data_IF_007416722310
#
_entry.id   IF_007416722310
#
_cell.length_a   1.000
_cell.length_b   1.000
_cell.length_c   1.000
_cell.angle_alpha   90.00
_cell.angle_beta   90.00
_cell.angle_gamma   90.00
#
_symmetry.space_group_name_H-M   'P 1'
#
loop_
_entity.id
_entity.type
_entity.pdbx_description
1 polymer ?
#
# COMPACT_ATOMS: atom_id res chain seq x y z
N UNK A 1 -46.71 161.34 -24.84
CA UNK A 1 -46.91 160.12 -25.21
C UNK A 1 -45.24 159.19 -25.43
N UNK A 2 -44.61 159.79 -25.30
CA UNK A 2 -42.94 159.02 -25.04
C UNK A 2 -42.84 157.81 -23.91
N UNK A 3 -43.71 157.91 -23.14
CA UNK A 3 -43.75 156.97 -21.78
C UNK A 3 -44.34 156.04 -22.13
N UNK A 4 -45.44 156.06 -23.15
CA UNK A 4 -46.33 154.85 -23.61
C UNK A 4 -45.41 153.73 -24.49
N UNK A 5 -44.45 154.53 -25.56
CA UNK A 5 -43.65 153.54 -26.83
C UNK A 5 -42.37 153.38 -25.56
N UNK A 6 -42.22 153.74 -24.71
CA UNK A 6 -40.85 152.89 -23.51
C UNK A 6 -41.87 152.35 -22.66
N UNK A 7 -42.59 151.91 -22.42
CA UNK A 7 -43.53 151.06 -21.43
C UNK A 7 -43.97 149.86 -22.13
N UNK A 8 -44.15 149.84 -24.19
CA UNK A 8 -44.44 149.03 -24.86
C UNK A 8 -42.90 148.35 -24.95
N UNK A 9 -42.11 148.88 -25.24
CA UNK A 9 -40.51 148.21 -26.09
C UNK A 9 -39.85 147.46 -24.44
N UNK A 10 -40.10 147.96 -22.88
CA UNK A 10 -39.55 147.31 -21.93
C UNK A 10 -40.77 146.04 -21.45
N UNK A 11 -41.88 145.70 -22.09
CA UNK A 11 -43.07 144.65 -21.99
C UNK A 11 -42.27 143.68 -23.07
N UNK A 12 -42.07 144.13 -24.29
CA UNK A 12 -41.18 143.07 -25.24
C UNK A 12 -39.80 142.66 -25.02
N UNK A 13 -38.67 143.68 -24.12
CA UNK A 13 -38.19 143.05 -23.49
C UNK A 13 -38.08 142.17 -22.62
N UNK A 14 -39.11 142.06 -21.30
CA UNK A 14 -39.68 141.44 -20.70
C UNK A 14 -40.12 140.17 -21.00
N UNK A 15 -41.07 140.34 -22.16
CA UNK A 15 -41.46 138.82 -22.96
C UNK A 15 -40.77 137.96 -23.34
N UNK A 16 -39.47 138.74 -24.38
CA UNK A 16 -38.36 137.98 -24.31
C UNK A 16 -37.59 137.16 -23.95
N UNK A 17 -37.19 137.80 -22.16
CA UNK A 17 -36.47 137.76 -21.49
C UNK A 17 -37.18 136.23 -20.45
N UNK A 18 -38.51 136.55 -20.40
CA UNK A 18 -39.43 135.26 -19.65
C UNK A 18 -39.36 133.85 -20.85
N UNK A 19 -39.47 134.20 -22.23
CA UNK A 19 -39.18 133.50 -23.61
C UNK A 19 -37.79 132.40 -23.05
N UNK A 20 -36.41 133.20 -22.89
CA UNK A 20 -35.54 132.71 -23.22
C UNK A 20 -35.15 132.40 -21.40
N UNK A 21 -35.92 132.43 -20.23
CA UNK A 21 -35.99 131.71 -19.06
C UNK A 21 -36.71 130.29 -19.16
N UNK A 22 -37.74 130.67 -19.68
CA UNK A 22 -38.05 129.46 -20.30
C UNK A 22 -37.35 128.32 -20.98
N UNK A 23 -36.80 128.72 -21.88
CA UNK A 23 -36.30 127.61 -22.77
C UNK A 23 -34.90 127.58 -22.10
N UNK A 24 -34.50 128.22 -21.27
CA UNK A 24 -33.00 127.38 -20.68
C UNK A 24 -33.68 126.88 -19.50
N UNK A 25 -34.74 127.10 -19.09
CA UNK A 25 -35.75 126.25 -17.93
C UNK A 25 -35.76 125.08 -18.23
N UNK A 26 -35.95 124.76 -19.85
CA UNK A 26 -36.35 123.53 -20.37
C UNK A 26 -35.30 122.50 -21.02
N UNK A 27 -33.87 123.54 -21.26
CA UNK A 27 -33.09 123.08 -21.41
C UNK A 27 -32.36 122.53 -20.32
N UNK A 28 -32.30 123.16 -19.38
CA UNK A 28 -31.67 122.89 -17.75
C UNK A 28 -32.56 121.50 -17.02
N UNK A 29 -33.96 121.19 -17.50
CA UNK A 29 -34.61 119.74 -17.27
C UNK A 29 -34.38 118.54 -18.19
N UNK A 30 -33.97 119.22 -19.12
CA UNK A 30 -33.74 118.06 -20.35
C UNK A 30 -32.03 117.65 -20.03
N UNK A 31 -31.36 118.19 -19.49
CA UNK A 31 -29.86 118.05 -19.09
C UNK A 31 -30.14 117.55 -17.69
N UNK A 32 -30.49 117.85 -16.88
CA UNK A 32 -30.96 116.85 -15.51
C UNK A 32 -31.77 115.77 -15.77
N UNK A 33 -32.54 115.72 -16.80
CA UNK A 33 -33.07 114.41 -17.50
C UNK A 33 -32.01 113.52 -17.60
N UNK A 34 -31.05 114.56 -19.23
CA UNK A 34 -30.01 113.16 -19.65
C UNK A 34 -28.82 112.66 -18.07
N UNK A 35 -28.33 113.71 -17.16
CA UNK A 35 -27.57 113.09 -16.06
C UNK A 35 -28.21 112.03 -15.64
N UNK A 36 -29.34 112.18 -15.09
CA UNK A 36 -29.94 111.10 -14.24
C UNK A 36 -30.08 110.12 -14.99
N UNK A 37 -30.36 109.86 -16.17
CA UNK A 37 -30.51 108.34 -17.11
C UNK A 37 -28.83 108.03 -17.29
N UNK A 38 -27.65 108.91 -17.76
CA UNK A 38 -26.78 108.67 -17.41
C UNK A 38 -26.11 107.79 -16.32
N UNK A 39 -26.56 108.71 -15.26
CA UNK A 39 -26.25 107.74 -13.70
C UNK A 39 -26.97 106.59 -13.27
N UNK A 40 -28.16 106.57 -13.88
CA UNK A 40 -28.94 105.33 -13.85
C UNK A 40 -28.50 104.30 -14.84
N UNK A 41 -27.51 104.39 -16.29
CA UNK A 41 -27.07 103.67 -16.61
C UNK A 41 -25.47 103.05 -16.39
N UNK A 42 -24.69 104.16 -15.69
CA UNK A 42 -23.82 104.04 -15.25
C UNK A 42 -23.67 102.67 -13.53
N UNK A 43 -25.26 102.89 -13.19
CA UNK A 43 -25.02 102.02 -11.75
C UNK A 43 -25.73 100.71 -12.25
N UNK A 44 -26.28 100.91 -13.55
CA UNK A 44 -26.63 99.62 -14.27
C UNK A 44 -25.49 98.99 -14.79
N UNK A 45 -24.93 99.71 -15.31
CA UNK A 45 -23.13 98.99 -15.60
C UNK A 45 -22.13 98.48 -14.42
N UNK A 46 -22.37 99.20 -13.31
CA UNK A 46 -21.53 98.97 -12.35
C UNK A 46 -22.03 97.83 -11.68
N UNK A 47 -23.43 97.21 -11.59
CA UNK A 47 -24.22 96.11 -10.73
C UNK A 47 -24.18 94.93 -12.10
N UNK A 48 -24.00 95.45 -12.86
CA UNK A 48 -23.72 93.94 -14.19
C UNK A 48 -22.11 93.62 -14.04
N UNK A 49 -21.70 94.57 -14.12
CA UNK A 49 -19.84 94.45 -13.74
C UNK A 49 -19.22 93.30 -12.71
N UNK A 50 -20.37 93.81 -11.43
CA UNK A 50 -20.36 93.39 -10.20
C UNK A 50 -20.78 91.60 -10.19
N UNK A 51 -22.07 91.47 -11.09
CA UNK A 51 -22.41 90.36 -11.03
C UNK A 51 -21.66 89.49 -12.16
N UNK A 52 -21.61 90.14 -13.10
CA UNK A 52 -19.80 89.01 -13.89
C UNK A 52 -18.90 88.82 -13.60
N UNK A 53 -18.15 89.71 -12.67
CA UNK A 53 -17.17 89.39 -11.76
C UNK A 53 -17.42 87.95 -10.64
N UNK A 54 -18.54 88.27 -9.88
CA UNK A 54 -18.98 87.30 -8.64
C UNK A 54 -19.18 86.29 -9.88
N UNK A 55 -20.08 86.08 -10.93
CA UNK A 55 -20.14 84.95 -11.76
C UNK A 55 -18.63 84.37 -12.26
N UNK A 56 -17.68 85.00 -12.31
CA UNK A 56 -17.17 84.24 -13.26
C UNK A 56 -15.79 83.65 -12.10
N UNK A 57 -15.96 84.37 -10.88
CA UNK A 57 -14.80 84.28 -9.52
C UNK A 57 -15.99 82.57 -9.26
N UNK A 58 -17.40 82.77 -9.07
CA UNK A 58 -17.84 80.91 -8.85
C UNK A 58 -17.73 80.37 -9.90
N UNK A 59 -17.52 80.74 -11.13
CA UNK A 59 -17.51 79.37 -11.82
C UNK A 59 -15.95 78.68 -11.97
N UNK A 60 -15.39 79.82 -11.57
CA UNK A 60 -13.70 79.23 -11.68
C UNK A 60 -13.48 78.71 -9.93
N UNK A 61 -14.06 79.20 -9.34
CA UNK A 61 -13.92 77.59 -8.41
C UNK A 61 -15.02 76.74 -9.12
N UNK A 62 -15.85 76.48 -10.06
CA UNK A 62 -16.54 75.53 -10.18
C UNK A 62 -15.73 74.35 -10.76
N UNK A 63 -14.81 75.17 -11.99
CA UNK A 63 -13.98 74.57 -12.56
C UNK A 63 -12.67 74.03 -11.83
N UNK A 64 -12.26 74.51 -10.37
CA UNK A 64 -10.96 74.41 -9.73
C UNK A 64 -11.92 72.92 -8.80
N UNK A 65 -13.22 72.69 -8.40
CA UNK A 65 -13.73 72.00 -7.72
C UNK A 65 -13.59 71.01 -9.16
N UNK A 66 -14.57 70.76 -9.75
CA UNK A 66 -14.45 70.07 -11.10
C UNK A 66 -13.49 69.36 -11.42
N UNK A 67 -12.20 69.84 -11.27
CA UNK A 67 -10.65 69.29 -11.76
C UNK A 67 -10.54 68.25 -10.71
N UNK A 68 -10.65 68.57 -9.72
CA UNK A 68 -10.21 67.83 -8.13
C UNK A 68 -11.13 67.11 -8.14
N UNK A 69 -12.06 67.06 -8.23
CA UNK A 69 -13.29 65.63 -8.15
C UNK A 69 -12.94 64.48 -9.74
N UNK A 70 -12.34 65.47 -10.49
CA UNK A 70 -11.96 64.33 -11.96
C UNK A 70 -11.02 64.10 -11.27
N UNK A 71 -9.97 64.03 -10.73
CA UNK A 71 -8.52 63.98 -10.56
C UNK A 71 -8.80 62.48 -9.36
N UNK A 72 -9.60 63.07 -8.79
CA UNK A 72 -9.90 61.86 -7.11
C UNK A 72 -10.64 60.63 -7.89
N UNK A 73 -11.77 61.12 -9.30
CA UNK A 73 -12.66 59.79 -9.51
C UNK A 73 -11.43 58.96 -10.44
N UNK A 74 -10.84 59.85 -10.98
CA UNK A 74 -9.78 58.99 -11.44
C UNK A 74 -8.73 57.84 -10.90
N UNK A 75 -8.03 58.16 -9.85
CA UNK A 75 -7.78 57.73 -8.70
C UNK A 75 -8.01 56.75 -8.33
N UNK A 76 -10.18 56.67 -7.79
CA UNK A 76 -10.76 55.45 -7.61
C UNK A 76 -11.03 54.85 -8.82
N UNK A 77 -10.85 55.14 -10.17
CA UNK A 77 -11.12 54.20 -11.13
C UNK A 77 -9.74 53.39 -11.35
N UNK A 78 -8.80 54.05 -11.25
CA UNK A 78 -7.27 53.00 -11.06
C UNK A 78 -7.49 52.20 -10.21
N UNK A 79 -7.64 52.33 -8.50
CA UNK A 79 -8.21 51.55 -7.27
C UNK A 79 -8.67 50.35 -7.52
N UNK A 80 -10.23 50.50 -7.87
CA UNK A 80 -10.80 49.86 -8.16
C UNK A 80 -10.78 48.61 -9.37
N UNK A 81 -9.55 49.46 -10.97
CA UNK A 81 -9.57 48.66 -11.59
C UNK A 81 -8.45 47.45 -11.36
N UNK A 82 -7.23 47.64 -10.05
CA UNK A 82 -6.56 47.13 -9.79
C UNK A 82 -7.27 46.00 -9.20
N UNK A 83 -8.29 46.58 -7.94
CA UNK A 83 -8.47 45.54 -6.97
C UNK A 83 -9.43 44.64 -8.05
N UNK A 84 -10.34 44.62 -8.75
CA UNK A 84 -10.61 43.90 -9.89
C UNK A 84 -10.19 42.84 -10.85
N UNK A 85 -8.39 43.31 -11.24
CA UNK A 85 -7.76 42.71 -11.86
C UNK A 85 -6.72 41.38 -10.19
N UNK A 86 -6.99 42.12 -9.07
CA UNK A 86 -6.53 40.96 -8.51
C UNK A 86 -7.92 40.44 -7.88
N UNK A 87 -9.04 40.42 -7.67
CA UNK A 87 -10.04 39.30 -7.65
C UNK A 87 -10.00 38.47 -8.89
N UNK A 88 -10.15 38.96 -10.03
CA UNK A 88 -9.88 37.91 -11.06
C UNK A 88 -8.86 36.91 -11.09
N UNK A 89 -7.73 37.12 -10.77
CA UNK A 89 -6.66 36.51 -10.26
C UNK A 89 -6.82 35.51 -9.32
N UNK A 90 -7.08 36.25 -7.67
CA UNK A 90 -7.66 35.21 -6.85
C UNK A 90 -9.00 33.82 -7.38
N UNK A 91 -9.81 34.85 -8.52
CA UNK A 91 -10.78 33.49 -8.89
C UNK A 91 -10.02 32.12 -9.44
N UNK A 92 -9.33 32.95 -10.47
CA UNK A 92 -8.40 31.91 -11.50
C UNK A 92 -7.80 31.00 -10.67
N UNK A 93 -6.71 31.21 -9.96
CA UNK A 93 -6.45 30.00 -8.63
C UNK A 93 -7.07 29.20 -7.57
N UNK A 94 -8.52 30.15 -7.40
CA UNK A 94 -9.26 29.09 -6.72
C UNK A 94 -10.15 28.13 -7.37
N UNK A 95 -10.23 28.26 -8.90
CA UNK A 95 -10.73 27.75 -9.92
C UNK A 95 -10.04 26.70 -9.80
N UNK A 96 -8.94 26.82 -10.27
CA UNK A 96 -7.43 25.69 -10.64
C UNK A 96 -7.37 25.04 -9.11
N UNK A 97 -7.75 25.49 -8.01
CA UNK A 97 -7.88 24.47 -7.39
C UNK A 97 -8.71 24.11 -6.62
N UNK A 98 -9.73 24.36 -6.82
CA UNK A 98 -11.06 22.86 -6.86
C UNK A 98 -11.10 22.40 -7.79
N UNK A 99 -10.39 22.43 -9.37
CA UNK A 99 -10.42 21.62 -10.47
C UNK A 99 -9.60 20.66 -9.76
N UNK A 100 -8.26 20.90 -9.22
CA UNK A 100 -7.21 20.07 -8.39
C UNK A 100 -7.71 18.90 -7.78
N UNK A 101 -8.53 19.39 -6.59
CA UNK A 101 -9.40 19.19 -5.51
C UNK A 101 -10.16 17.89 -5.83
N UNK A 102 -10.55 18.68 -7.30
CA UNK A 102 -12.15 17.58 -7.48
C UNK A 102 -11.51 16.51 -8.30
N UNK A 103 -10.26 16.98 -9.52
CA UNK A 103 -9.43 15.13 -9.40
C UNK A 103 -8.71 14.43 -8.50
N UNK A 104 -8.43 14.95 -7.61
CA UNK A 104 -8.33 14.29 -6.56
C UNK A 104 -9.29 13.41 -5.48
N UNK A 105 -10.15 13.88 -5.14
CA UNK A 105 -11.63 13.19 -4.75
C UNK A 105 -12.23 12.22 -5.92
N UNK A 106 -11.70 12.68 -7.09
CA UNK A 106 -12.67 11.40 -7.76
C UNK A 106 -11.19 10.16 -8.28
N UNK A 107 -9.96 10.66 -7.72
CA UNK A 107 -8.68 9.67 -7.79
C UNK A 107 -8.82 8.64 -6.52
N UNK A 108 -9.29 9.52 -5.10
CA UNK A 108 -9.67 9.11 -3.74
C UNK A 108 -10.54 7.88 -3.98
N UNK A 109 -11.54 8.39 -4.82
CA UNK A 109 -13.46 7.66 -4.77
C UNK A 109 -12.88 6.33 -5.27
N UNK A 110 -12.15 6.62 -6.20
CA UNK A 110 -11.86 5.11 -7.23
C UNK A 110 -11.13 4.23 -7.01
N UNK A 111 -9.66 4.94 -6.01
CA UNK A 111 -8.93 4.02 -4.81
C UNK A 111 -9.90 3.60 -4.02
N UNK A 112 -10.75 3.94 -3.26
CA UNK A 112 -11.65 3.81 -2.40
C UNK A 112 -12.92 2.55 -2.88
N UNK A 113 -13.15 2.44 -4.45
CA UNK A 113 -14.15 1.53 -4.51
C UNK A 113 -13.12 0.32 -5.29
N UNK A 114 -11.76 0.86 -6.07
CA UNK A 114 -10.85 -0.36 -6.00
C UNK A 114 -10.32 -1.05 -4.28
N UNK A 115 -10.40 -0.04 -3.36
CA UNK A 115 -10.11 -1.22 -2.02
C UNK A 115 -11.64 -1.05 -1.54
N UNK A 116 -12.72 -1.11 -2.33
CA UNK A 116 -14.08 -1.39 -1.35
C UNK A 116 -14.40 -2.80 -1.65
N UNK A 117 -13.53 -3.57 -1.88
CA UNK A 117 -13.48 -4.87 -1.48
C UNK A 117 -12.71 -5.51 -0.18
N UNK A 118 -12.49 -4.14 0.68
CA UNK A 118 -11.77 -4.22 2.20
C UNK A 118 -12.56 -5.38 2.69
N UNK A 119 -14.18 -5.15 2.96
CA UNK A 119 -14.75 -6.05 3.97
C UNK A 119 -14.96 -7.43 3.18
N UNK A 120 -14.40 -7.53 1.89
CA UNK A 120 -14.79 -9.32 1.10
C UNK A 120 -13.16 -9.48 1.51
N UNK A 121 -12.03 -9.18 1.56
CA UNK A 121 -10.76 -9.23 1.83
C UNK A 121 -10.86 -9.58 3.58
N UNK A 122 -11.66 -8.73 4.44
CA UNK A 122 -11.60 -9.31 5.65
C UNK A 122 -12.59 -10.35 6.38
N UNK A 123 -13.62 -10.63 5.27
CA UNK A 123 -14.01 -12.25 4.98
C UNK A 123 -13.42 -13.40 4.39
N UNK A 124 -12.46 -12.71 3.27
CA UNK A 124 -11.48 -13.67 2.96
C UNK A 124 -10.84 -14.10 3.92
N UNK A 125 -10.23 -13.26 4.66
CA UNK A 125 -9.30 -13.33 5.90
C UNK A 125 -9.40 -14.26 6.90
N UNK A 126 -10.99 -14.19 7.08
CA UNK A 126 -11.38 -15.08 8.21
C UNK A 126 -11.87 -15.91 8.03
N UNK A 127 -11.94 -16.43 6.74
CA UNK A 127 -12.29 -17.83 5.71
C UNK A 127 -10.70 -18.49 5.94
N UNK A 128 -9.51 -17.76 5.22
CA UNK A 128 -8.48 -18.24 5.16
C UNK A 128 -8.01 -18.62 6.60
N UNK A 129 -7.98 -18.22 7.97
CA UNK A 129 -8.10 -18.35 9.33
C UNK A 129 -9.09 -19.71 9.36
N UNK A 130 -9.82 -20.05 9.11
CA UNK A 130 -10.49 -20.79 9.52
C UNK A 130 -10.35 -22.38 8.67
N UNK A 131 -9.83 -21.83 7.41
CA UNK A 131 -9.22 -22.89 7.07
C UNK A 131 -7.64 -23.44 6.73
N UNK A 132 -6.84 -22.74 7.66
CA UNK A 132 -5.62 -22.71 8.14
C UNK A 132 -6.11 -23.39 9.65
N UNK A 133 -6.71 -22.91 10.54
CA UNK A 133 -7.18 -23.94 11.55
C UNK A 133 -7.73 -25.23 11.78
N UNK A 134 -8.75 -25.36 10.35
CA UNK A 134 -8.92 -26.50 9.80
C UNK A 134 -7.19 -27.18 9.56
N UNK A 135 -6.40 -27.30 8.54
CA UNK A 135 -5.52 -27.85 7.65
C UNK A 135 -4.45 -27.78 9.38
N UNK A 136 -4.01 -27.57 9.92
CA UNK A 136 -3.18 -27.48 11.23
C UNK A 136 -3.84 -28.58 11.80
N UNK A 137 -5.11 -28.43 12.09
CA UNK A 137 -5.62 -29.69 12.59
C UNK A 137 -5.84 -30.79 12.11
N UNK A 138 -5.93 -31.34 10.64
CA UNK A 138 -6.02 -32.42 10.25
C UNK A 138 -4.24 -32.40 9.75
N UNK A 139 -3.17 -31.79 9.46
CA UNK A 139 -1.51 -32.11 9.81
C UNK A 139 -1.34 -32.95 11.08
N UNK A 140 -1.56 -32.26 12.36
CA UNK A 140 -1.75 -33.32 13.56
C UNK A 140 -1.85 -33.94 13.57
N UNK A 141 -3.19 -34.63 13.21
CA UNK A 141 -3.86 -35.64 12.60
C UNK A 141 -3.23 -37.09 12.04
N UNK A 142 -2.64 -36.02 11.03
CA UNK A 142 -1.79 -36.98 9.86
C UNK A 142 -0.29 -37.08 10.44
N UNK A 143 0.32 -36.11 11.30
CA UNK A 143 1.85 -36.62 12.10
C UNK A 143 1.12 -37.64 12.78
N UNK A 144 0.19 -38.04 13.79
CA UNK A 144 -0.40 -38.83 14.65
C UNK A 144 0.00 -39.75 14.19
N UNK A 145 -0.93 -39.79 13.10
CA UNK A 145 -1.09 -41.52 12.30
C UNK A 145 0.26 -41.55 11.61
N UNK A 146 1.21 -40.95 10.81
CA UNK A 146 2.50 -41.71 10.34
C UNK A 146 3.13 -41.90 11.62
N UNK A 147 3.83 -40.89 13.14
CA UNK A 147 4.12 -41.49 14.33
C UNK A 147 3.82 -43.26 14.39
N UNK A 148 2.32 -43.39 14.29
CA UNK A 148 1.58 -44.71 14.52
C UNK A 148 2.11 -45.62 13.62
N UNK A 149 2.19 -45.18 12.52
CA UNK A 149 2.72 -46.19 10.76
C UNK A 149 4.11 -46.38 11.11
N UNK A 150 4.74 -45.36 11.47
CA UNK A 150 6.47 -45.56 11.66
C UNK A 150 6.45 -46.86 12.62
N UNK A 151 6.09 -46.28 13.82
CA UNK A 151 5.87 -47.45 14.95
C UNK A 151 5.75 -48.88 14.53
N UNK A 152 4.45 -49.18 14.10
CA UNK A 152 4.32 -50.55 13.25
C UNK A 152 5.06 -51.10 12.71
N UNK A 153 5.65 -50.18 12.11
CA UNK A 153 6.96 -50.87 10.78
C UNK A 153 7.99 -51.37 11.47
N UNK A 154 8.45 -50.06 12.40
CA UNK A 154 9.59 -50.36 13.63
C UNK A 154 8.99 -51.97 14.21
N UNK A 155 8.34 -52.58 14.99
CA UNK A 155 7.69 -53.67 15.23
C UNK A 155 7.67 -54.96 14.27
N UNK A 156 7.41 -54.59 12.77
CA UNK A 156 7.60 -55.64 12.25
C UNK A 156 8.43 -56.14 10.89
N UNK A 157 9.32 -54.83 11.46
CA UNK A 157 11.02 -54.80 10.73
C UNK A 157 11.64 -55.94 11.72
N UNK A 158 11.66 -55.13 13.37
CA UNK A 158 12.52 -55.93 14.78
C UNK A 158 11.72 -57.47 14.44
N UNK A 159 10.41 -57.70 14.26
CA UNK A 159 9.84 -59.01 14.09
C UNK A 159 10.28 -60.00 12.93
N UNK A 160 10.62 -59.39 11.76
CA UNK A 160 10.83 -59.97 10.59
C UNK A 160 12.53 -60.33 11.05
N UNK A 161 13.18 -59.09 11.17
CA UNK A 161 14.54 -59.65 11.79
C UNK A 161 14.92 -60.86 12.86
N UNK A 162 14.13 -60.99 13.85
CA UNK A 162 14.09 -62.56 15.04
C UNK A 162 13.32 -63.33 13.99
N UNK A 163 12.83 -63.50 13.15
CA UNK A 163 11.85 -64.51 13.14
C UNK A 163 13.57 -64.80 11.70
N UNK A 164 14.49 -64.11 10.78
CA UNK A 164 15.20 -64.26 9.89
C UNK A 164 15.98 -64.96 10.45
N UNK A 165 17.08 -64.51 11.49
CA UNK A 165 17.92 -64.87 12.57
C UNK A 165 17.34 -66.15 13.38
N UNK A 166 15.77 -66.45 13.69
CA UNK A 166 15.33 -67.94 14.06
C UNK A 166 15.46 -68.98 12.82
N UNK A 167 14.75 -68.57 11.72
CA UNK A 167 15.02 -69.54 9.99
C UNK A 167 16.64 -69.73 10.22
N UNK A 168 17.91 -69.01 9.77
CA UNK A 168 18.96 -68.65 9.89
C UNK A 168 19.37 -69.84 10.71
N UNK A 169 19.48 -69.88 12.11
CA UNK A 169 20.07 -71.25 13.05
C UNK A 169 19.56 -72.20 13.03
N UNK A 170 18.30 -72.03 13.06
CA UNK A 170 17.30 -73.40 12.17
C UNK A 170 18.04 -74.13 10.78
N UNK A 171 18.43 -73.20 9.96
CA UNK A 171 19.08 -73.81 8.84
C UNK A 171 20.48 -74.15 8.66
N UNK A 172 20.72 -73.38 9.72
CA UNK A 172 22.54 -73.70 9.73
C UNK A 172 22.56 -74.76 10.64
N UNK A 173 21.43 -75.03 11.18
CA UNK A 173 21.75 -76.52 12.22
C UNK A 173 22.75 -75.96 13.97
N UNK A 174 21.85 -75.10 14.04
CA UNK A 174 22.66 -74.95 15.46
C UNK A 174 21.16 -75.08 16.25
N UNK A 175 21.86 -76.01 16.94
CA UNK A 175 21.58 -76.25 18.28
C UNK A 175 21.90 -75.43 19.79
N UNK A 176 21.06 -75.13 20.49
CA UNK A 176 20.94 -74.46 22.09
C UNK A 176 22.42 -74.77 22.50
N UNK A 177 23.34 -74.21 22.90
CA UNK A 177 24.56 -74.54 24.25
C UNK A 177 23.97 -75.40 25.39
N UNK A 178 22.80 -75.56 25.74
CA UNK A 178 22.53 -76.05 26.83
C UNK A 178 21.91 -77.58 26.43
N UNK A 179 21.81 -77.74 24.59
CA UNK A 179 20.91 -78.93 24.24
C UNK A 179 21.60 -80.19 25.11
N UNK A 180 20.85 -81.07 25.62
CA UNK A 180 21.29 -82.38 25.76
C UNK A 180 20.37 -83.17 25.63
N UNK A 181 20.58 -84.07 24.87
CA UNK A 181 19.73 -85.51 24.39
C UNK A 181 20.16 -86.84 25.20
N UNK A 182 19.35 -87.52 24.87
CA UNK A 182 20.11 -89.17 24.96
C UNK A 182 19.82 -90.32 23.98
N UNK A 183 20.53 -91.38 23.33
CA UNK A 183 20.60 -92.02 22.51
C UNK A 183 19.69 -93.38 22.77
N UNK A 184 18.88 -92.90 22.47
CA UNK A 184 17.34 -94.17 22.39
C UNK A 184 17.68 -95.31 21.93
N UNK A 185 18.02 -95.31 20.77
CA UNK A 185 18.60 -97.01 19.99
C UNK A 185 19.99 -96.31 19.18
N UNK A 186 20.61 -97.67 18.82
CA UNK A 186 21.56 -97.82 18.06
C UNK A 186 21.58 -98.65 16.69
N UNK A 187 21.48 -98.24 15.63
CA UNK A 187 21.91 -99.42 14.65
C UNK A 187 23.18 -99.42 13.55
N UNK A 188 24.09 -100.14 14.59
CA UNK A 188 25.12 -100.20 13.92
C UNK A 188 25.69 -99.89 12.93
N UNK A 189 25.06 -101.03 12.12
CA UNK A 189 24.90 -102.03 10.27
C UNK A 189 24.54 -100.85 9.62
N UNK A 190 23.88 -99.78 10.03
CA UNK A 190 23.58 -98.42 9.23
C UNK A 190 24.23 -97.39 9.83
N UNK A 191 25.19 -97.42 10.18
CA UNK A 191 25.75 -95.86 11.03
C UNK A 191 24.85 -95.22 11.62
N UNK A 192 23.70 -95.44 12.10
CA UNK A 192 22.75 -94.29 12.52
C UNK A 192 22.38 -94.98 13.64
N UNK A 193 22.31 -93.29 14.47
CA UNK A 193 21.23 -93.51 15.67
C UNK A 193 20.09 -92.92 16.16
N UNK A 194 19.44 -93.22 17.03
CA UNK A 194 17.82 -92.56 17.07
C UNK A 194 18.27 -91.93 18.86
N UNK A 195 17.93 -90.28 18.56
CA UNK A 195 17.79 -89.81 19.89
C UNK A 195 16.69 -89.24 20.56
N UNK A 196 16.41 -89.62 21.67
CA UNK A 196 15.19 -89.09 22.24
C UNK A 196 14.45 -87.68 22.56
N UNK A 197 14.88 -86.63 21.28
CA UNK A 197 14.61 -85.41 21.50
C UNK A 197 13.86 -85.17 19.89
N UNK A 198 13.43 -84.53 19.16
CA UNK A 198 12.95 -83.74 17.88
C UNK A 198 13.13 -82.33 18.17
N UNK A 199 12.26 -81.84 17.11
CA UNK A 199 12.46 -80.46 16.26
C UNK A 199 11.81 -79.54 17.27
N UNK A 200 10.67 -79.94 17.82
CA UNK A 200 10.08 -79.43 19.24
C UNK A 200 11.15 -79.59 20.62
N UNK A 201 11.85 -80.05 20.96
CA UNK A 201 12.58 -80.00 22.04
C UNK A 201 14.25 -79.61 21.65
N UNK A 202 14.35 -78.46 20.68
CA UNK A 202 15.40 -78.20 20.09
C UNK A 202 16.60 -79.41 19.29
N UNK A 203 16.43 -80.18 18.76
CA UNK A 203 17.05 -81.29 17.37
C UNK A 203 17.06 -80.18 16.16
N UNK A 204 18.07 -79.92 15.27
CA UNK A 204 17.38 -79.08 14.05
C UNK A 204 18.23 -80.26 13.14
N UNK A 205 17.78 -80.31 11.66
CA UNK A 205 18.77 -81.13 10.73
C UNK A 205 20.06 -80.61 10.30
N UNK A 206 20.67 -81.30 10.19
CA UNK A 206 22.50 -80.71 9.85
C UNK A 206 23.35 -80.28 10.84
N UNK A 207 22.34 -80.64 12.37
CA UNK A 207 23.16 -80.22 13.60
C UNK A 207 24.32 -81.37 13.81
N UNK A 208 25.41 -80.99 14.31
CA UNK A 208 26.42 -81.55 14.86
C UNK A 208 26.69 -81.72 16.22
N UNK A 209 26.46 -82.86 16.78
CA UNK A 209 26.58 -83.17 18.16
C UNK A 209 27.69 -83.81 18.18
N UNK A 210 27.87 -84.14 19.59
CA UNK A 210 29.13 -84.51 20.17
C UNK A 210 28.33 -85.83 21.18
N UNK A 211 28.99 -86.91 21.28
CA UNK A 211 28.32 -87.95 22.51
C UNK A 211 29.47 -88.30 23.19
N UNK A 212 28.94 -88.35 24.59
CA UNK A 212 29.55 -87.84 25.69
C UNK A 212 29.31 -89.05 26.58
N UNK A 213 30.49 -89.92 27.21
CA UNK A 213 30.10 -91.33 28.34
C UNK A 213 30.91 -90.46 29.53
N UNK A 214 30.51 -89.99 30.27
CA UNK A 214 31.11 -89.02 31.45
C UNK A 214 32.11 -88.22 30.90
N UNK A 215 32.93 -87.85 30.92
CA UNK A 215 33.46 -86.42 30.49
C UNK A 215 33.77 -86.88 28.72
N UNK A 216 34.16 -87.60 28.71
CA UNK A 216 35.09 -88.60 27.40
C UNK A 216 34.23 -88.39 26.26
N UNK A 217 34.47 -87.92 24.62
CA UNK A 217 33.84 -87.97 23.95
C UNK A 217 33.97 -88.86 22.67
N UNK A 218 32.93 -89.35 23.12
CA UNK A 218 33.00 -90.96 22.46
C UNK A 218 32.95 -91.41 20.79
N UNK A 219 31.88 -90.14 20.08
CA UNK A 219 31.36 -89.83 18.68
C UNK A 219 31.20 -88.57 18.22
N UNK A 220 31.26 -88.39 16.54
CA UNK A 220 30.61 -86.75 16.45
C UNK A 220 29.21 -87.52 15.53
N UNK A 221 28.37 -86.66 15.72
CA UNK A 221 26.63 -87.53 15.05
C UNK A 221 26.39 -85.88 13.97
N UNK A 222 25.70 -85.97 13.37
CA UNK A 222 25.11 -85.46 12.55
C UNK A 222 23.82 -85.78 12.35
N UNK A 223 22.79 -84.71 12.76
CA UNK A 223 21.33 -84.99 12.26
C UNK A 223 21.10 -84.95 11.18
N UNK A 224 20.29 -85.91 10.93
CA UNK A 224 19.63 -86.11 9.07
C UNK A 224 18.00 -85.64 8.69
N UNK A 225 17.51 -86.26 9.75
CA UNK A 225 16.32 -85.88 10.12
C UNK A 225 15.42 -85.80 11.23
N UNK A 226 14.59 -84.58 11.82
CA UNK A 226 14.08 -84.42 12.86
C UNK A 226 12.52 -84.38 12.59
N UNK A 227 12.36 -85.77 13.49
CA UNK A 227 10.78 -85.95 14.12
C UNK A 227 10.53 -84.46 15.16
N UNK A 228 8.91 -84.18 15.04
CA UNK A 228 8.46 -83.69 16.57
C UNK A 228 9.59 -84.22 17.94
N UNK A 229 9.15 -85.37 18.04
CA UNK A 229 9.93 -86.25 19.10
C UNK A 229 11.22 -87.01 19.40
N UNK A 230 11.68 -87.19 18.09
CA UNK A 230 12.40 -87.70 18.05
C UNK A 230 13.37 -87.33 16.69
N UNK A 231 14.63 -87.62 16.68
CA UNK A 231 15.80 -86.99 15.40
C UNK A 231 16.60 -88.34 15.24
N UNK A 232 17.11 -88.21 14.10
CA UNK A 232 17.73 -89.38 13.28
C UNK A 232 18.92 -89.34 13.08
N UNK A 233 20.27 -89.19 13.65
CA UNK A 233 21.65 -88.87 13.70
C UNK A 233 22.53 -90.12 12.93
N UNK A 234 23.33 -89.12 11.92
CA UNK A 234 24.36 -90.67 11.27
C UNK A 234 25.42 -90.07 11.94
N UNK A 235 26.42 -91.44 12.43
CA UNK A 235 27.44 -91.48 12.95
C UNK A 235 28.69 -90.62 12.33
N UNK A 236 29.65 -89.88 12.51
CA UNK A 236 30.36 -89.44 11.34
C UNK A 236 31.70 -90.55 11.53
N UNK A 237 31.46 -90.93 10.05
CA UNK A 237 32.90 -91.62 9.92
C UNK A 237 34.57 -90.86 10.22
N UNK A 238 35.34 -91.81 10.77
CA UNK A 238 36.67 -91.55 11.41
C UNK A 238 36.25 -90.52 12.97
N UNK A 239 35.14 -90.24 13.49
CA UNK A 239 34.95 -89.48 14.65
C UNK A 239 34.80 -91.03 15.73
N UNK A 240 34.70 -91.51 15.50
CA UNK A 240 35.02 -93.08 16.81
C UNK A 240 36.37 -92.95 17.44
N UNK A 241 36.71 -92.93 18.88
CA UNK A 241 37.39 -93.74 19.76
C UNK A 241 38.32 -94.90 19.46
N UNK A 242 39.08 -95.18 19.30
CA UNK A 242 39.65 -96.55 19.41
C UNK A 242 39.05 -97.24 20.07
N UNK A 243 38.33 -98.32 19.52
CA UNK A 243 38.04 -99.52 20.05
C UNK A 243 36.43 -99.33 20.85
N UNK A 244 36.35 -98.00 20.93
CA UNK A 244 34.79 -98.01 21.83
C UNK A 244 33.22 -97.88 20.22
N UNK A 245 32.23 -97.58 20.96
CA UNK A 245 30.87 -98.06 20.34
C UNK A 245 29.90 -97.13 21.28
N UNK A 246 29.07 -96.26 20.05
CA UNK A 246 28.24 -95.71 20.59
C UNK A 246 26.89 -96.81 21.35
N UNK A 247 26.19 -96.40 22.69
CA UNK A 247 25.51 -97.35 23.63
C UNK A 247 23.80 -96.60 23.31
N UNK A 248 23.24 -96.95 23.63
CA UNK A 248 21.76 -96.60 24.05
C UNK A 248 22.05 -95.97 25.62
N UNK A 249 21.56 -95.27 26.34
CA UNK A 249 21.63 -94.13 27.38
C UNK A 249 23.08 -93.36 27.39
N UNK A 250 23.91 -93.35 26.01
CA UNK A 250 24.52 -92.32 26.05
C UNK A 250 24.16 -90.77 25.88
N UNK A 251 25.17 -90.11 26.75
CA UNK A 251 24.46 -88.48 26.79
C UNK A 251 25.41 -87.95 25.37
N UNK A 252 24.05 -87.08 24.68
CA UNK A 252 24.52 -86.40 23.56
C UNK A 252 24.27 -84.96 23.70
N UNK A 253 25.39 -83.96 23.78
CA UNK A 253 25.54 -82.74 23.80
C UNK A 253 25.66 -81.58 22.32
N UNK A 254 25.69 -80.51 22.22
CA UNK A 254 25.64 -79.85 21.34
C UNK A 254 27.57 -79.61 21.16
N UNK A 255 28.24 -79.64 19.51
CA UNK A 255 29.64 -79.42 19.37
C UNK A 255 29.99 -78.52 20.00
N UNK A 256 31.10 -78.36 20.75
CA UNK A 256 31.55 -77.14 21.75
C UNK A 256 32.18 -76.81 20.44
N UNK A 257 32.43 -76.98 19.74
CA UNK A 257 33.30 -75.91 18.29
C UNK A 257 31.88 -75.27 17.28
N UNK A 258 30.18 -75.71 17.52
CA UNK A 258 29.17 -75.12 17.27
C UNK A 258 29.01 -74.00 18.10
N UNK A 259 28.90 -74.16 19.01
CA UNK A 259 29.11 -73.25 20.40
C UNK A 259 29.26 -72.49 20.83
N UNK A 260 30.64 -72.43 20.48
CA UNK A 260 31.59 -71.15 20.62
C UNK A 260 31.65 -70.15 19.23
N UNK A 261 31.53 -70.91 18.10
CA UNK A 261 30.07 -70.20 17.00
C UNK A 261 29.52 -69.06 17.29
N UNK A 262 28.56 -69.92 17.85
CA UNK A 262 27.32 -69.05 18.17
C UNK A 262 27.63 -67.69 19.50
N UNK A 263 28.34 -67.78 20.32
CA UNK A 263 28.85 -66.74 21.24
C UNK A 263 29.46 -65.99 20.48
N UNK A 264 30.13 -66.23 19.94
CA UNK A 264 31.03 -64.98 18.85
C UNK A 264 29.87 -64.12 17.87
N UNK A 265 29.11 -65.27 17.45
CA UNK A 265 27.69 -63.80 17.06
C UNK A 265 26.88 -63.64 17.22
N UNK A 266 26.37 -63.39 18.64
CA UNK A 266 25.33 -62.85 19.76
C UNK A 266 26.14 -61.79 20.65
N UNK A 267 27.91 -62.14 20.21
CA UNK A 267 28.57 -60.37 21.29
C UNK A 267 28.18 -59.57 19.95
N UNK A 268 27.95 -59.83 18.90
CA UNK A 268 27.57 -58.73 17.14
C UNK A 268 26.68 -57.55 17.49
N UNK A 269 25.63 -58.22 17.73
CA UNK A 269 24.35 -57.89 17.96
C UNK A 269 23.34 -57.38 19.15
N UNK A 270 24.75 -57.26 19.98
CA UNK A 270 24.17 -56.50 21.88
C UNK A 270 24.81 -55.16 21.53
N UNK A 271 24.08 -54.23 21.10
CA UNK A 271 23.94 -52.78 21.05
C UNK A 271 23.21 -52.33 22.48
N UNK A 272 23.69 -51.55 23.46
CA UNK A 272 23.20 -51.30 24.36
C UNK A 272 22.93 -50.20 24.80
N UNK A 273 21.43 -49.64 24.30
CA UNK A 273 20.41 -48.65 24.99
C UNK A 273 21.15 -47.84 26.29
N UNK A 274 22.04 -46.66 26.31
CA UNK A 274 21.94 -45.81 27.64
C UNK A 274 21.82 -45.05 27.42
N UNK A 275 20.42 -43.99 27.90
CA UNK A 275 20.30 -42.84 27.79
C UNK A 275 21.07 -41.84 28.84
N UNK A 276 21.55 -41.18 28.45
CA UNK A 276 21.67 -39.35 29.33
C UNK A 276 23.54 -38.94 29.39
N UNK A 277 23.85 -37.62 29.61
CA UNK A 277 24.42 -36.88 30.51
C UNK A 277 26.05 -36.92 30.55
N UNK A 278 26.50 -35.78 29.40
CA UNK A 278 27.55 -35.18 29.86
C UNK A 278 28.79 -35.40 29.70
N UNK A 279 29.77 -35.01 28.77
CA UNK A 279 31.13 -34.35 29.08
C UNK A 279 31.41 -33.36 27.86
N UNK A 280 32.22 -32.48 27.47
CA UNK A 280 32.32 -30.95 27.26
C UNK A 280 33.22 -31.30 26.09
N UNK A 281 33.16 -29.53 25.52
CA UNK A 281 34.09 -29.27 24.50
C UNK A 281 35.34 -29.32 24.29
N UNK A 282 36.07 -29.11 23.66
CA UNK A 282 37.64 -28.50 23.41
C UNK A 282 37.06 -27.27 22.17
N UNK A 283 37.44 -26.35 22.79
CA UNK A 283 37.29 -24.56 22.10
C UNK A 283 38.12 -24.51 20.24
N UNK A 284 37.85 -23.55 19.83
CA UNK A 284 38.11 -22.57 19.16
C UNK A 284 37.34 -21.64 18.00
N UNK A 285 37.85 -20.31 17.99
CA UNK A 285 37.98 -19.54 18.82
C UNK A 285 36.87 -18.31 18.42
N UNK A 286 36.25 -17.46 19.69
CA UNK A 286 35.31 -16.11 19.16
C UNK A 286 36.52 -14.69 19.67
N UNK A 287 36.35 -13.55 19.05
CA UNK A 287 35.01 -12.83 19.72
C UNK A 287 34.31 -12.49 18.75
N UNK A 288 33.30 -12.41 18.88
CA UNK A 288 31.95 -11.16 19.38
C UNK A 288 31.91 -9.90 18.27
N UNK A 289 30.45 -9.38 18.96
CA UNK A 289 29.99 -8.27 18.18
C UNK A 289 29.62 -6.91 18.34
N UNK A 290 29.99 -6.07 17.27
CA UNK A 290 29.13 -4.80 18.23
C UNK A 290 28.24 -4.12 16.98
N UNK A 291 27.24 -3.31 17.23
CA UNK A 291 26.37 -2.12 16.31
C UNK A 291 26.57 -1.98 15.09
N UNK A 292 25.05 -1.79 14.80
CA UNK A 292 24.62 -0.59 14.65
C UNK A 292 24.73 0.46 12.80
N UNK A 293 23.47 0.68 12.09
CA UNK A 293 23.74 1.26 11.08
C UNK A 293 24.00 2.46 11.35
N UNK A 294 25.08 3.06 10.30
CA UNK A 294 24.54 4.59 9.87
C UNK A 294 23.66 5.04 8.91
N UNK A 295 22.95 5.85 9.60
CA UNK A 295 22.04 6.39 8.37
C UNK A 295 23.35 7.79 8.16
N UNK A 296 23.41 7.47 6.42
CA UNK A 296 24.04 9.05 5.33
C UNK A 296 23.31 9.76 4.71
N UNK A 297 22.47 10.69 5.36
CA UNK A 297 22.18 11.80 4.11
C UNK A 297 22.85 12.33 3.45
N UNK A 298 22.93 12.63 2.56
CA UNK A 298 23.31 13.54 1.36
C UNK A 298 22.40 13.98 0.27
N UNK A 299 22.24 15.65 0.35
CA UNK A 299 21.14 16.04 -0.55
C UNK A 299 22.19 17.25 -1.24
N UNK A 300 21.69 17.28 -2.46
CA UNK A 300 22.23 18.23 -3.62
C UNK A 300 22.98 17.70 -4.57
N UNK A 301 23.61 17.27 -5.67
CA UNK A 301 24.76 17.04 -6.69
C UNK A 301 24.93 15.72 -7.32
N UNK A 302 24.26 15.82 -8.64
CA UNK A 302 24.87 16.33 -9.82
C UNK A 302 26.01 15.95 -10.54
N UNK A 303 26.00 15.14 -12.03
CA UNK A 303 26.96 14.88 -12.75
C UNK A 303 26.66 13.71 -13.57
N UNK A 304 27.01 13.97 -15.24
CA UNK A 304 26.84 12.85 -16.19
C UNK A 304 27.54 12.04 -16.91
N UNK A 305 27.88 10.79 -17.00
CA UNK A 305 27.98 11.02 -18.61
C UNK A 305 27.62 10.60 -19.51
N UNK A 306 27.10 11.01 -20.58
CA UNK A 306 26.90 10.37 -22.01
C UNK A 306 28.46 8.91 -22.06
N UNK A 307 27.75 8.06 -23.48
CA UNK A 307 27.47 8.63 -24.62
C UNK A 307 26.35 8.44 -25.46
N UNK A 308 26.26 8.39 -26.74
CA UNK A 308 26.74 8.54 -27.55
C UNK A 308 25.88 9.44 -29.25
N UNK A 309 26.33 9.53 -30.21
CA UNK A 309 25.24 9.36 -31.31
C UNK A 309 25.67 8.42 -32.44
N UNK A 310 24.79 8.80 -33.95
CA UNK A 310 25.27 9.56 -34.71
C UNK A 310 23.99 9.98 -35.72
N UNK A 311 24.71 11.14 -36.07
CA UNK A 311 24.51 12.23 -37.24
C UNK A 311 23.11 11.75 -38.46
N UNK A 312 22.52 13.21 -38.91
CA UNK A 312 22.02 12.93 -40.03
C UNK A 312 20.77 14.44 -40.58
N UNK A 313 21.31 15.19 -41.00
CA UNK A 313 20.24 15.98 -41.90
C UNK A 313 20.00 17.83 -41.29
N UNK A 314 19.91 18.39 -42.06
CA UNK A 314 19.43 20.12 -42.11
C UNK A 314 19.22 20.68 -43.37
N UNK A 315 18.51 21.59 -43.46
CA UNK A 315 17.94 22.70 -42.61
C UNK A 315 16.24 23.52 -42.95
N UNK A 316 16.45 23.77 -42.46
CA UNK A 316 15.14 25.69 -43.16
C UNK A 316 14.20 25.77 -43.50
N UNK A 317 12.93 25.86 -42.50
CA UNK A 317 12.39 27.38 -43.04
C UNK A 317 11.07 27.57 -42.30
N UNK A 318 10.92 28.87 -42.32
CA UNK A 318 9.80 29.00 -41.44
C UNK A 318 9.50 30.34 -40.59
N UNK A 319 8.92 31.33 -40.56
CA UNK A 319 8.77 32.44 -39.95
C UNK A 319 7.47 32.00 -38.96
N UNK A 320 7.34 32.83 -37.45
CA UNK A 320 6.32 32.67 -36.58
C UNK A 320 5.49 33.45 -36.21
N UNK A 321 5.96 35.21 -37.15
CA UNK A 321 4.82 35.94 -37.47
C UNK A 321 3.96 36.46 -38.57
N UNK A 322 2.42 35.95 -38.60
CA UNK A 322 1.31 36.79 -39.34
C UNK A 322 0.48 36.80 -38.86
N UNK A 323 -0.18 38.04 -38.62
CA UNK A 323 -1.31 38.93 -38.50
C UNK A 323 -2.21 38.88 -39.69
N UNK A 324 -3.42 38.88 -39.16
CA UNK A 324 -4.93 38.83 -39.95
C UNK A 324 -5.23 39.40 -41.26
N UNK A 325 -5.92 39.36 -42.20
CA UNK A 325 -6.86 40.55 -43.31
C UNK A 325 -7.63 39.93 -43.70
N UNK A 326 -8.67 40.42 -43.89
CA UNK A 326 -10.08 40.49 -43.34
C UNK A 326 -11.33 40.62 -44.75
N UNK A 327 -12.52 39.57 -44.44
CA UNK A 327 -13.67 40.04 -45.41
C UNK A 327 -14.14 39.34 -46.82
N UNK A 328 -15.43 39.31 -47.40
CA UNK A 328 -16.22 39.79 -46.60
C UNK A 328 -17.82 38.91 -47.09
N UNK A 329 -18.85 38.73 -46.09
CA UNK A 329 -19.80 39.01 -46.38
C UNK A 329 -21.14 38.46 -47.63
N UNK A 330 -21.84 37.59 -47.13
CA UNK A 330 -23.78 37.43 -47.84
C UNK A 330 -24.55 37.20 -46.80
N UNK A 331 -25.25 37.76 -46.58
CA UNK A 331 -26.64 37.31 -45.79
C UNK A 331 -27.94 38.46 -45.13
N UNK A 332 -28.44 38.65 -45.57
CA UNK A 332 -29.57 39.88 -44.60
C UNK A 332 -31.06 39.38 -44.89
N UNK A 333 -32.05 39.62 -44.44
CA UNK A 333 -32.37 40.54 -43.24
C UNK A 333 -33.66 39.80 -42.62
N UNK A 334 -34.28 40.33 -41.28
CA UNK A 334 -34.21 42.05 -41.19
C UNK A 334 -34.51 42.14 -39.52
N UNK A 335 -34.76 43.45 -39.12
CA UNK A 335 -34.47 43.57 -37.43
C UNK A 335 -36.66 43.66 -37.06
N UNK A 336 -36.65 43.52 -35.86
CA UNK A 336 -37.52 44.10 -35.30
C UNK A 336 -37.36 44.83 -34.11
N UNK A 337 -37.97 46.33 -33.57
CA UNK A 337 -37.41 47.18 -32.26
C UNK A 337 -38.24 46.55 -31.20
N UNK A 338 -37.33 47.00 -30.28
CA UNK A 338 -37.84 47.43 -28.88
C UNK A 338 -37.19 47.78 -27.78
N UNK A 339 -36.53 48.65 -27.35
CA UNK A 339 -35.58 49.25 -26.16
C UNK A 339 -36.36 49.57 -25.25
N UNK A 340 -37.80 49.52 -24.91
CA UNK A 340 -38.54 49.88 -23.56
C UNK A 340 -39.63 48.78 -22.99
N UNK A 341 -39.04 47.82 -22.92
CA UNK A 341 -39.55 46.89 -22.16
C UNK A 341 -39.57 46.59 -20.74
N UNK A 342 -40.43 47.46 -19.62
CA UNK A 342 -40.24 47.19 -18.03
C UNK A 342 -40.99 45.34 -17.90
N UNK A 343 -40.04 45.00 -17.08
CA UNK A 343 -40.23 43.74 -15.93
C UNK A 343 -40.19 43.81 -14.76
N UNK A 344 -40.73 43.45 -13.48
CA UNK A 344 -40.87 43.68 -12.13
C UNK A 344 -40.43 42.31 -11.15
N UNK A 345 -39.21 42.21 -10.75
CA UNK A 345 -39.02 40.86 -10.41
C UNK A 345 -39.88 40.63 -8.86
N UNK A 346 -40.71 39.58 -8.88
CA UNK A 346 -42.03 39.19 -8.00
C UNK A 346 -41.16 38.72 -6.71
N UNK A 347 -40.99 38.97 -5.67
CA UNK A 347 -40.60 38.42 -4.25
C UNK A 347 -41.73 37.69 -3.92
N UNK A 348 -40.97 36.12 -3.47
CA UNK A 348 -42.22 34.98 -2.81
C UNK A 348 -42.12 35.49 -1.45
N UNK A 349 -43.16 34.81 -0.49
CA UNK A 349 -43.40 35.24 0.77
C UNK A 349 -42.65 34.19 1.89
N UNK A 350 -42.66 34.83 3.61
CA UNK A 350 -42.40 33.59 4.16
C UNK A 350 -43.58 32.88 4.56
N UNK A 351 -44.02 31.41 4.81
CA UNK A 351 -44.78 31.00 5.98
C UNK A 351 -44.77 30.89 7.28
N UNK A 352 -45.41 31.66 8.26
CA UNK A 352 -46.03 31.45 9.32
C UNK A 352 -47.10 31.55 9.77
N UNK A 353 -47.21 30.40 10.67
CA UNK A 353 -48.87 30.39 11.80
C UNK A 353 -50.15 30.70 11.21
N UNK A 354 -50.64 29.34 11.27
CA UNK A 354 -51.89 28.94 11.67
C UNK A 354 -52.56 29.60 13.18
N UNK A 355 -53.73 30.01 12.77
CA UNK A 355 -54.37 30.29 14.31
C UNK A 355 -56.16 29.31 13.57
N UNK A 356 -55.73 28.74 14.76
CA UNK A 356 -57.31 27.88 14.64
C UNK A 356 -57.36 26.45 13.86
N UNK A 357 -57.33 25.24 14.80
CA UNK A 357 -57.00 23.92 14.03
C UNK A 357 -57.58 22.96 15.45
N UNK A 358 -58.42 22.51 15.15
CA UNK A 358 -58.88 21.80 15.89
C UNK A 358 -58.40 20.23 16.02
#
# INVERSE_FOLDING_TARGET
MVWKILSGISAACLAGSAYFAWENQNQLKTEKMRRTWAEQNLAELETKNKEAADTKDRKTTQVAQLEKDRDAAKEDVVEATAEAQQKEQELALAKSTLDQLSQQVATLNKKIEDAGDIKKLLAQVETLKADQTAAEGELANKDQQLASANSRVEALLTRKSNLEDTIERMTRGVVDPEFQARVSGVFPEWGFVVLNKGNSQGAFANALLEVKRGNDVVAKLRIKNVEPSISVADVVEGSLTEGEVVRTGDLVVADAAAATAELESRGKNATPSTTDGSTPAPESPTPTPDAAAPMSSDPFGGGTPAPAAPAGGAPMNGDPFGAPTPAPAAGAAPMNSDPFGSSTPTTPPPKTADPFGN
#
